data_IF_843994055613
#
_entry.id   IF_843994055613
#
_cell.length_a   1.000
_cell.length_b   1.000
_cell.length_c   1.000
_cell.angle_alpha   90.00
_cell.angle_beta   90.00
_cell.angle_gamma   90.00
#
_symmetry.space_group_name_H-M   'P 1'
#
loop_
_entity.id
_entity.type
_entity.pdbx_description
1 polymer ?
#
# COMPACT_ATOMS: atom_id res chain seq x y z
N UNK A 1 18.86 -30.47 -3.10
CA UNK A 1 19.35 -29.24 -2.85
C UNK A 1 18.03 -28.39 -3.49
N UNK A 2 17.70 -27.38 -2.99
CA UNK A 2 16.48 -26.21 -2.95
C UNK A 2 17.47 -25.02 -3.76
N UNK A 3 16.86 -24.73 -5.02
CA UNK A 3 17.85 -23.50 -5.34
C UNK A 3 17.30 -22.39 -4.64
N UNK A 4 18.72 -21.31 -4.21
CA UNK A 4 18.31 -20.40 -2.99
C UNK A 4 17.55 -19.56 -3.85
N UNK A 5 17.01 -19.13 -3.14
CA UNK A 5 15.33 -18.13 -3.59
C UNK A 5 16.04 -16.78 -3.81
N UNK A 6 15.98 -16.56 -4.65
CA UNK A 6 16.70 -14.91 -4.79
C UNK A 6 15.84 -14.17 -4.44
N UNK A 7 16.73 -13.53 -3.45
CA UNK A 7 16.02 -12.13 -2.84
C UNK A 7 15.85 -10.92 -3.50
N UNK A 8 15.52 -9.95 -3.52
CA UNK A 8 15.81 -8.38 -4.60
C UNK A 8 16.59 -7.92 -3.20
N UNK A 9 17.27 -7.36 -3.74
CA UNK A 9 17.95 -6.42 -2.81
C UNK A 9 16.96 -5.25 -1.92
N UNK A 10 16.13 -5.16 -3.15
CA UNK A 10 14.63 -4.17 -2.50
C UNK A 10 13.78 -4.86 -2.49
N UNK A 11 12.56 -5.51 -1.63
CA UNK A 11 11.73 -6.09 -1.50
C UNK A 11 10.22 -4.77 -1.13
N UNK A 12 9.41 -5.41 -2.13
CA UNK A 12 8.42 -4.09 -1.99
C UNK A 12 7.48 -5.08 -1.82
N UNK A 13 5.98 -4.81 -0.95
CA UNK A 13 4.73 -5.16 -0.97
C UNK A 13 3.70 -4.61 -0.21
N UNK A 14 2.67 -3.84 -0.98
CA UNK A 14 1.29 -3.31 -0.50
C UNK A 14 0.07 -3.40 -1.14
N UNK A 15 -1.19 -3.40 -0.36
CA UNK A 15 -2.36 -3.30 -1.30
C UNK A 15 -2.41 -1.75 -1.65
N UNK A 16 -2.81 -2.12 -2.96
CA UNK A 16 -3.51 -0.88 -3.86
C UNK A 16 -4.86 -0.38 -3.61
N UNK A 17 -5.44 0.57 -3.73
CA UNK A 17 -6.73 0.80 -3.89
C UNK A 17 -7.35 2.10 -4.73
N UNK A 18 -7.67 2.18 -5.69
CA UNK A 18 -8.07 3.39 -6.49
C UNK A 18 -8.86 4.59 -5.71
N UNK A 19 -8.27 5.72 -5.57
CA UNK A 19 -9.72 6.06 -4.67
C UNK A 19 -10.38 6.30 -5.43
N UNK A 20 -10.67 6.53 -7.02
CA UNK A 20 -11.76 6.59 -7.93
C UNK A 20 -12.95 5.57 -7.08
N UNK A 21 -12.68 4.13 -7.26
CA UNK A 21 -13.23 3.36 -6.98
C UNK A 21 -13.88 3.51 -5.66
N UNK A 22 -13.69 3.88 -4.74
CA UNK A 22 -14.37 3.82 -3.39
C UNK A 22 -15.80 4.63 -3.79
N UNK A 23 -16.86 4.08 -3.19
CA UNK A 23 -17.71 4.36 -3.82
C UNK A 23 -18.73 5.10 -2.62
N UNK A 24 -18.31 5.21 -1.42
CA UNK A 24 -18.61 5.73 -0.27
C UNK A 24 -17.36 5.85 0.46
N UNK A 25 -17.21 7.61 1.15
CA UNK A 25 -16.23 7.49 2.10
C UNK A 25 -17.12 7.76 3.33
N UNK A 26 -18.15 7.50 4.39
CA UNK A 26 -18.86 7.97 5.12
C UNK A 26 -18.05 6.58 6.03
N UNK A 27 -17.94 7.09 7.39
CA UNK A 27 -17.43 5.86 8.80
C UNK A 27 -18.76 5.77 8.78
N UNK A 28 -19.11 4.53 9.12
CA UNK A 28 -20.30 3.59 9.67
C UNK A 28 -20.32 3.67 10.95
N UNK A 29 -21.19 4.38 12.06
CA UNK A 29 -20.99 4.61 13.53
C UNK A 29 -20.67 3.60 14.22
N UNK A 30 -20.97 1.97 13.92
CA UNK A 30 -20.53 0.73 14.32
C UNK A 30 -19.29 0.16 13.88
N UNK A 31 -18.40 1.52 13.12
CA UNK A 31 -17.23 0.60 12.53
C UNK A 31 -16.59 0.46 13.69
N UNK A 32 -15.85 -0.51 13.34
CA UNK A 32 -14.10 -1.10 14.36
C UNK A 32 -13.54 0.57 14.38
N UNK A 33 -12.66 0.58 15.42
CA UNK A 33 -11.28 1.73 15.74
C UNK A 33 -10.40 1.88 14.13
N UNK A 34 -9.70 0.45 13.77
CA UNK A 34 -9.10 0.10 13.14
C UNK A 34 -9.63 0.49 11.53
N UNK A 35 -10.83 -0.27 11.69
CA UNK A 35 -11.89 0.47 10.01
C UNK A 35 -11.96 2.11 9.60
N UNK A 36 -12.28 2.40 11.12
CA UNK A 36 -12.69 3.68 11.09
C UNK A 36 -11.21 4.39 11.06
N UNK A 37 -10.52 4.89 11.22
CA UNK A 37 -9.09 5.27 11.10
C UNK A 37 -8.49 5.00 9.77
N UNK A 38 -8.52 3.90 9.31
CA UNK A 38 -8.53 3.18 7.79
C UNK A 38 -9.33 4.40 6.80
N UNK A 39 -10.77 4.21 7.04
CA UNK A 39 -11.58 4.97 5.98
C UNK A 39 -11.24 6.43 6.61
N UNK A 40 -11.00 7.35 7.70
CA UNK A 40 -10.18 8.49 7.98
C UNK A 40 -9.53 9.10 7.22
N UNK A 41 -8.35 8.16 7.53
CA UNK A 41 -7.12 8.32 6.18
C UNK A 41 -7.37 8.35 4.97
N UNK A 42 -8.40 7.40 4.37
CA UNK A 42 -8.40 7.45 2.29
C UNK A 42 -9.58 9.15 2.38
N UNK A 43 -10.65 9.66 3.35
CA UNK A 43 -10.98 10.73 3.45
C UNK A 43 -9.71 11.84 3.00
N UNK A 44 -9.19 11.95 3.89
CA UNK A 44 -7.79 12.54 4.13
C UNK A 44 -7.14 12.77 3.25
N UNK A 45 -7.06 11.37 2.34
CA UNK A 45 -5.98 11.25 0.88
C UNK A 45 -7.05 12.09 -0.06
N UNK A 46 -8.05 11.57 0.17
CA UNK A 46 -9.57 12.03 -1.16
C UNK A 46 -9.02 13.75 -1.04
N UNK A 47 -9.83 14.60 0.37
CA UNK A 47 -9.49 15.89 0.48
C UNK A 47 -8.28 16.63 0.20
N UNK A 48 -7.11 15.79 0.05
CA UNK A 48 -5.28 16.67 -0.40
C UNK A 48 -5.32 16.48 -1.80
N UNK A 49 -5.98 15.26 -2.54
CA UNK A 49 -4.85 14.85 -3.51
C UNK A 49 -6.07 14.56 -4.35
N UNK A 50 -7.45 14.51 -4.42
CA UNK A 50 -8.60 13.94 -5.11
C UNK A 50 -8.55 12.83 -5.32
N UNK A 51 -9.75 12.47 -6.59
CA UNK A 51 -10.15 10.96 -6.16
C UNK A 51 -9.46 10.29 -7.99
N UNK A 52 -8.82 11.02 -9.14
CA UNK A 52 -8.74 10.59 -10.13
C UNK A 52 -7.26 10.58 -10.08
N UNK A 53 -6.53 9.84 -10.54
CA UNK A 53 -5.23 9.63 -10.72
C UNK A 53 -4.40 9.27 -9.60
N UNK A 54 -5.20 8.44 -8.31
CA UNK A 54 -4.84 9.09 -7.37
C UNK A 54 -5.12 7.47 -6.63
N UNK A 55 -4.10 7.01 -5.83
CA UNK A 55 -4.03 5.88 -5.15
C UNK A 55 -3.95 5.30 -3.94
N UNK A 56 -4.96 4.85 -2.97
CA UNK A 56 -4.28 4.83 -1.59
C UNK A 56 -3.34 3.42 -1.18
N UNK A 57 -2.31 3.59 -1.00
CA UNK A 57 -1.40 1.89 -0.37
C UNK A 57 -1.62 2.29 0.89
N UNK A 58 -1.50 0.90 1.33
CA UNK A 58 -1.91 0.37 2.92
C UNK A 58 -1.12 -1.20 2.58
N UNK A 59 -1.02 -1.29 4.34
CA UNK A 59 -0.54 -2.86 4.43
C UNK A 59 1.24 -2.82 3.96
N UNK A 60 1.99 -1.67 3.39
CA UNK A 60 2.89 -1.44 2.71
C UNK A 60 4.17 -1.86 3.73
N UNK A 61 4.85 -2.45 2.83
CA UNK A 61 6.34 -2.99 3.10
C UNK A 61 7.75 -2.67 2.40
N UNK A 62 8.45 -2.48 2.66
CA UNK A 62 9.57 -2.04 2.18
C UNK A 62 11.05 -2.61 2.54
N UNK A 63 11.66 -3.84 2.35
CA UNK A 63 12.98 -3.99 3.02
C UNK A 63 14.17 -4.35 2.13
N UNK A 64 15.43 -3.46 2.39
CA UNK A 64 16.31 -3.20 1.96
C UNK A 64 17.05 -4.15 2.51
N UNK A 65 17.70 -4.84 2.06
CA UNK A 65 19.22 -6.05 1.86
C UNK A 65 20.01 -5.73 1.82
N UNK A 66 21.51 -5.48 2.92
CA UNK A 66 22.27 -5.02 2.72
C UNK A 66 23.43 -6.09 2.50
N UNK A 67 23.29 -7.12 3.16
CA UNK A 67 24.04 -8.33 2.92
C UNK A 67 23.70 -9.45 2.41
N UNK A 68 24.24 -10.23 1.77
CA UNK A 68 23.40 -11.61 1.31
C UNK A 68 22.68 -12.66 2.51
N UNK A 69 23.26 -12.30 4.17
CA UNK A 69 22.61 -13.26 5.07
C UNK A 69 21.35 -12.53 5.33
N UNK A 70 20.29 -13.92 5.14
CA UNK A 70 19.00 -13.58 4.90
C UNK A 70 18.30 -13.47 6.39
N UNK A 71 19.56 -13.53 7.48
CA UNK A 71 19.09 -13.11 8.65
C UNK A 71 19.98 -11.99 9.56
N UNK A 72 20.24 -11.47 8.29
CA UNK A 72 21.65 -9.90 9.48
C UNK A 72 21.59 -9.35 8.09
N UNK A 73 21.83 -7.72 8.91
CA UNK A 73 22.47 -6.59 7.63
C UNK A 73 20.59 -6.31 6.58
N UNK A 74 19.82 -6.20 7.46
CA UNK A 74 18.68 -5.76 6.24
C UNK A 74 17.85 -4.32 7.08
N UNK A 75 17.04 -4.10 6.71
CA UNK A 75 15.81 -3.04 7.58
C UNK A 75 14.92 -3.20 6.76
N UNK A 76 13.83 -3.04 7.32
CA UNK A 76 11.85 -2.99 6.78
C UNK A 76 11.35 -1.71 7.76
N UNK A 77 11.03 -0.88 6.42
CA UNK A 77 9.97 0.34 6.73
C UNK A 77 8.17 -0.47 6.75
N UNK A 78 7.73 0.09 7.15
CA UNK A 78 6.24 -0.02 7.01
C UNK A 78 6.18 1.21 6.20
N UNK A 79 4.92 1.40 5.63
CA UNK A 79 4.24 2.51 4.63
C UNK A 79 3.12 2.21 4.24
N UNK A 80 2.05 3.68 4.21
CA UNK A 80 1.23 4.03 4.20
C UNK A 80 0.77 4.89 3.36
N UNK A 81 -0.15 5.41 2.28
CA UNK A 81 -0.65 6.62 1.96
C UNK A 81 -0.55 6.60 0.16
N UNK A 82 -0.91 8.35 -0.35
CA UNK A 82 -1.59 7.67 -1.70
C UNK A 82 -0.32 8.08 -2.44
N UNK A 83 -0.38 7.67 -3.77
CA UNK A 83 0.08 7.73 -4.96
C UNK A 83 -0.63 8.72 -5.98
N UNK A 84 0.29 9.25 -6.82
CA UNK A 84 -0.27 10.12 -7.89
C UNK A 84 0.81 9.35 -8.71
N UNK A 85 -0.53 9.41 -9.71
CA UNK A 85 -0.18 9.43 -11.46
C UNK A 85 -0.20 10.72 -12.51
N UNK A 86 0.15 10.46 -13.55
CA UNK A 86 -0.24 10.83 -14.81
C UNK A 86 -1.62 10.84 -15.18
N UNK A 87 -2.26 11.58 -16.05
CA UNK A 87 -3.34 11.90 -16.48
C UNK A 87 -3.73 10.54 -17.29
N UNK A 88 -3.22 9.74 -17.58
CA UNK A 88 -3.37 9.04 -18.80
C UNK A 88 -3.19 7.33 -17.37
N UNK A 89 -2.67 7.47 -16.21
CA UNK A 89 -2.99 6.26 -15.19
C UNK A 89 -1.52 5.42 -15.61
N UNK A 90 -0.45 5.70 -16.29
CA UNK A 90 1.28 5.21 -17.05
C UNK A 90 2.18 5.33 -15.93
N UNK A 91 2.21 6.10 -15.22
CA UNK A 91 3.33 6.69 -14.62
C UNK A 91 2.97 7.75 -13.37
N UNK A 92 3.56 7.05 -12.43
CA UNK A 92 3.93 7.93 -10.81
C UNK A 92 4.56 9.16 -11.30
N UNK A 93 3.60 10.20 -10.54
CA UNK A 93 4.66 11.79 -10.37
C UNK A 93 4.66 12.06 -9.06
N UNK A 94 4.23 11.33 -8.12
CA UNK A 94 4.42 11.88 -6.46
C UNK A 94 4.23 11.06 -5.74
N UNK A 95 4.32 10.99 -4.52
CA UNK A 95 3.79 10.36 -3.72
C UNK A 95 3.64 11.05 -1.95
N UNK A 96 2.74 11.02 -1.47
CA UNK A 96 2.22 11.55 -0.02
C UNK A 96 1.91 10.13 0.47
N UNK A 97 3.40 9.58 1.34
CA UNK A 97 3.39 8.53 2.25
C UNK A 97 3.53 9.07 3.69
N UNK A 98 2.96 8.09 4.46
CA UNK A 98 3.76 8.01 5.96
C UNK A 98 4.88 6.63 6.06
N UNK A 99 6.27 6.85 6.30
CA UNK A 99 6.70 5.50 6.36
C UNK A 99 7.75 5.76 7.75
N UNK A 100 7.86 4.46 8.42
CA UNK A 100 8.13 4.75 9.43
C UNK A 100 9.02 3.57 9.58
N UNK A 101 10.32 3.14 10.30
CA UNK A 101 10.78 2.14 10.32
C UNK A 101 10.08 1.10 11.52
N UNK A 102 9.61 0.04 11.02
CA UNK A 102 9.44 -1.24 11.67
C UNK A 102 10.19 -2.43 12.23
N UNK A 103 11.47 -2.65 11.51
CA UNK A 103 11.98 -3.36 12.05
C UNK A 103 13.72 -3.35 11.47
N UNK A 104 14.90 -3.81 12.00
CA UNK A 104 16.41 -4.18 11.67
C UNK A 104 16.66 -4.90 12.06
N UNK A 105 17.89 -5.56 11.50
CA UNK A 105 18.88 -6.48 11.67
C UNK A 105 20.35 -5.35 11.68
N UNK A 106 20.30 -4.51 11.56
CA UNK A 106 22.04 -3.69 11.04
C UNK A 106 22.37 -3.28 12.17
N UNK A 107 23.17 -3.79 13.42
CA UNK A 107 23.69 -2.76 14.54
C UNK A 107 24.49 -1.54 14.15
N UNK A 108 24.87 -1.34 12.86
CA UNK A 108 25.61 -0.28 12.45
C UNK A 108 24.55 0.78 11.35
N UNK A 109 23.43 0.69 11.90
CA UNK A 109 22.45 1.53 11.24
C UNK A 109 22.27 2.58 12.31
N UNK A 110 22.49 3.80 12.07
CA UNK A 110 22.71 5.69 12.96
C UNK A 110 21.42 6.16 11.80
N UNK A 111 20.95 6.24 12.66
CA UNK A 111 19.65 7.96 12.66
C UNK A 111 19.87 8.83 11.18
N UNK A 112 20.80 9.04 10.56
CA UNK A 112 21.02 9.70 9.29
C UNK A 112 20.59 8.62 8.20
N UNK A 113 21.03 7.25 8.42
CA UNK A 113 20.67 6.32 7.81
C UNK A 113 19.20 6.03 7.42
N UNK A 114 18.86 6.16 8.92
CA UNK A 114 16.83 5.99 8.65
C UNK A 114 16.68 6.99 7.79
N UNK A 115 16.58 8.05 8.14
CA UNK A 115 16.24 9.24 7.25
C UNK A 115 16.54 9.06 6.03
N UNK A 116 17.39 9.03 5.91
CA UNK A 116 18.10 8.55 4.39
C UNK A 116 17.32 7.98 3.33
N UNK A 117 16.86 6.70 3.77
CA UNK A 117 16.41 5.07 3.70
C UNK A 117 14.63 5.30 3.73
N UNK A 118 14.00 6.15 4.69
CA UNK A 118 12.62 6.48 4.64
C UNK A 118 12.28 7.43 3.28
N UNK A 119 13.17 8.11 3.27
CA UNK A 119 13.45 8.76 1.73
C UNK A 119 13.09 8.09 0.31
N UNK A 120 14.23 7.51 0.91
CA UNK A 120 14.75 6.30 -0.53
C UNK A 120 13.39 5.43 -0.95
N UNK A 121 12.75 4.63 0.81
CA UNK A 121 11.10 4.30 0.38
C UNK A 121 10.14 4.78 -0.48
N UNK A 122 10.19 6.02 -0.66
CA UNK A 122 9.54 6.72 -1.19
C UNK A 122 9.77 6.92 -2.76
N UNK A 123 10.52 6.91 -3.41
CA UNK A 123 11.12 7.06 -4.06
C UNK A 123 10.95 5.50 -5.28
N UNK A 124 11.35 4.57 -3.95
CA UNK A 124 11.54 3.17 -4.81
C UNK A 124 9.84 2.71 -5.14
N UNK A 125 8.90 2.76 -3.69
CA UNK A 125 7.64 2.68 -4.19
C UNK A 125 7.03 2.93 -5.71
N UNK A 126 7.37 4.29 -5.54
CA UNK A 126 7.44 5.36 -6.90
C UNK A 126 7.63 4.38 -8.38
N UNK A 127 8.92 3.88 -8.09
CA UNK A 127 9.43 2.83 -9.14
C UNK A 127 8.69 1.59 -9.34
N UNK A 128 7.85 1.32 -8.06
CA UNK A 128 7.34 -0.32 -8.22
C UNK A 128 5.91 -0.61 -8.66
N UNK A 129 5.51 0.93 -7.91
CA UNK A 129 3.91 0.97 -8.36
C UNK A 129 4.19 0.87 -10.04
N UNK A 130 5.16 2.14 -11.04
CA UNK A 130 4.88 1.43 -11.96
C UNK A 130 5.41 0.24 -12.84
N UNK A 131 6.17 -0.66 -12.53
CA UNK A 131 6.02 -1.98 -12.55
C UNK A 131 4.62 -2.30 -12.27
N UNK A 132 3.81 -1.79 -11.08
CA UNK A 132 2.71 -2.81 -10.68
C UNK A 132 1.66 -2.64 -11.59
N UNK A 133 1.78 -1.15 -12.39
CA UNK A 133 0.64 -0.85 -13.40
C UNK A 133 1.15 -1.61 -14.39
N UNK A 134 2.37 -1.24 -15.14
CA UNK A 134 2.75 -1.98 -16.23
C UNK A 134 2.57 -3.61 -16.68
N UNK A 135 2.00 -4.16 -15.77
CA UNK A 135 2.32 -5.59 -15.00
C UNK A 135 0.63 -5.95 -15.25
N UNK A 136 -0.36 -4.87 -15.51
CA UNK A 136 -1.59 -4.99 -15.19
C UNK A 136 -2.61 -5.77 -13.77
N UNK A 137 -1.26 -5.25 -12.61
CA UNK A 137 -1.85 -5.85 -11.87
C UNK A 137 -2.57 -4.87 -10.86
N UNK A 138 -2.94 -3.47 -11.56
CA UNK A 138 -3.73 -2.68 -10.89
C UNK A 138 -5.52 -3.29 -11.04
N UNK A 139 -5.45 -3.57 -12.71
CA UNK A 139 -6.71 -4.21 -13.29
C UNK A 139 -7.50 -5.52 -12.69
N UNK A 140 -6.20 -6.51 -12.28
CA UNK A 140 -6.83 -7.35 -11.54
C UNK A 140 -6.85 -6.74 -10.20
N UNK A 141 -6.60 -6.04 -9.40
CA UNK A 141 -6.71 -5.66 -7.80
C UNK A 141 -8.25 -4.90 -8.20
N UNK A 142 -8.66 -4.06 -9.02
CA UNK A 142 -9.83 -3.56 -9.46
C UNK A 142 -10.94 -4.90 -9.30
N UNK A 143 -10.40 -5.65 -9.77
CA UNK A 143 -11.36 -7.22 -10.43
C UNK A 143 -11.75 -7.65 -8.97
N UNK A 144 -10.86 -8.04 -8.17
CA UNK A 144 -10.78 -8.67 -7.28
C UNK A 144 -11.55 -7.91 -5.96
N UNK A 145 -11.10 -6.29 -6.24
CA UNK A 145 -12.25 -5.59 -4.89
C UNK A 145 -13.69 -5.69 -5.28
N UNK A 146 -13.95 -5.64 -6.86
CA UNK A 146 -15.38 -5.85 -7.32
C UNK A 146 -16.10 -7.36 -6.54
N UNK A 147 -15.24 -8.46 -6.83
CA UNK A 147 -15.70 -9.46 -6.12
C UNK A 147 -15.89 -9.60 -4.69
N UNK A 148 -15.41 -9.15 -4.00
CA UNK A 148 -15.43 -9.32 -2.66
C UNK A 148 -16.53 -8.09 -2.07
N UNK A 149 -17.02 -7.10 -2.92
CA UNK A 149 -17.90 -6.82 -2.78
C UNK A 149 -19.14 -6.77 -3.41
N UNK A 150 -19.14 -8.03 -4.52
CA UNK A 150 -20.15 -8.32 -4.79
C UNK A 150 -20.24 -9.99 -4.09
N UNK A 151 -19.58 -10.34 -2.96
CA UNK A 151 -19.65 -10.98 -2.28
C UNK A 151 -20.19 -10.84 -0.80
N UNK A 152 -19.76 -9.73 -0.42
CA UNK A 152 -20.20 -9.04 0.97
C UNK A 152 -22.32 -8.17 0.53
N UNK A 153 -22.44 -7.73 -0.90
CA UNK A 153 -23.85 -7.71 -1.05
C UNK A 153 -24.42 -8.84 -1.09
N UNK A 154 -24.08 -9.63 -1.30
CA UNK A 154 -24.81 -11.09 -1.53
C UNK A 154 -24.99 -11.47 -0.58
N UNK A 155 -23.76 -11.49 0.53
CA UNK A 155 -24.26 -12.13 2.04
C UNK A 155 -24.93 -10.95 3.01
N UNK A 156 -24.56 -9.99 2.77
CA UNK A 156 -26.35 -8.60 3.73
C UNK A 156 -27.23 -8.99 2.78
N UNK A 157 -27.78 -9.43 2.07
CA UNK A 157 -29.01 -9.62 1.17
C UNK A 157 -29.64 -10.53 2.31
N UNK A 158 -29.23 -11.25 3.34
CA UNK A 158 -29.95 -12.03 4.18
C UNK A 158 -30.29 -11.45 5.07
N UNK A 159 -30.45 -10.20 5.79
CA UNK A 159 -30.57 -10.12 7.01
C UNK A 159 -31.82 -9.26 6.56
N UNK A 160 -32.91 -9.27 5.46
CA UNK A 160 -34.24 -8.58 5.55
C UNK A 160 -35.29 -9.99 5.53
N UNK A 161 -35.44 -10.44 6.68
CA UNK A 161 -36.60 -11.11 7.45
C UNK A 161 -36.43 -11.73 8.43
N UNK A 162 -36.92 -11.25 9.48
CA UNK A 162 -37.45 -11.85 10.88
C UNK A 162 -37.78 -10.97 11.92
N UNK A 163 -39.61 -10.29 11.49
CA UNK A 163 -40.38 -9.86 12.43
C UNK A 163 -40.01 -8.33 12.84
#
# INVERSE_FOLDING_TARGET
MSEPAFRPAVAITFDCTPLRSVPRLDIPLDASPVYRARLERMQQAVAQHGLRNTYYLMNGSCTFSFTNDPAAGWVRYSFQGTLITDDADLRTIGSDLTVVLDRETCDWLTQPAVDWLANSVRRAVEIEFNRFIAAGDLSRALERLAREQAASDAAGGFLGMNL
#
